data_IF_807223415568
#
_entry.id   IF_807223415568
#
_cell.length_a   1.000
_cell.length_b   1.000
_cell.length_c   1.000
_cell.angle_alpha   90.00
_cell.angle_beta   90.00
_cell.angle_gamma   90.00
#
_symmetry.space_group_name_H-M   'P 1'
#
loop_
_entity.id
_entity.type
_entity.pdbx_description
1 polymer ?
#
# COMPACT_ATOMS: atom_id res chain seq x y z
N UNK A 1 0.27 -12.94 -15.45
CA UNK A 1 1.35 -12.29 -15.65
C UNK A 1 1.73 -10.87 -14.04
N UNK A 2 2.38 -11.39 -13.70
CA UNK A 2 2.35 -10.52 -12.11
C UNK A 2 3.24 -9.55 -12.99
N UNK A 3 3.54 -8.05 -12.92
CA UNK A 3 4.44 -7.28 -12.82
C UNK A 3 5.09 -6.68 -11.51
N UNK A 4 5.99 -6.58 -12.11
CA UNK A 4 7.26 -6.10 -10.89
C UNK A 4 6.91 -4.98 -10.20
N UNK A 5 7.07 -5.26 -8.80
CA UNK A 5 6.86 -4.18 -7.38
C UNK A 5 7.50 -3.74 -7.07
N UNK A 6 7.58 -2.42 -7.02
CA UNK A 6 8.52 -1.42 -6.43
C UNK A 6 8.08 -0.52 -5.52
N UNK A 7 8.86 0.34 -4.23
CA UNK A 7 8.23 1.24 -3.45
C UNK A 7 8.24 2.40 -3.88
N UNK A 8 8.07 3.73 -4.05
CA UNK A 8 8.27 4.40 -3.50
C UNK A 8 9.06 4.77 -1.72
N UNK A 9 10.03 5.63 -1.81
CA UNK A 9 10.56 5.65 -0.55
C UNK A 9 9.93 5.86 0.64
N UNK A 10 9.20 6.56 0.86
CA UNK A 10 8.07 7.16 1.44
C UNK A 10 7.41 6.03 2.31
N UNK A 11 6.87 5.20 1.07
CA UNK A 11 5.69 3.82 1.14
C UNK A 11 5.91 3.07 2.00
N UNK A 12 8.14 2.23 1.50
CA UNK A 12 8.60 1.88 2.45
C UNK A 12 8.63 1.79 3.97
N UNK A 13 9.05 3.39 4.20
CA UNK A 13 9.25 3.64 5.47
C UNK A 13 7.39 3.54 6.08
N UNK A 14 6.71 3.87 5.67
CA UNK A 14 5.47 3.64 6.43
C UNK A 14 5.17 2.45 6.49
N UNK A 15 5.13 1.87 5.57
CA UNK A 15 5.08 -0.06 5.93
C UNK A 15 5.58 -0.17 7.13
N UNK A 16 7.21 -0.05 7.15
CA UNK A 16 7.71 -0.50 8.23
C UNK A 16 7.21 0.13 9.90
N UNK A 17 7.27 0.89 9.45
CA UNK A 17 6.30 1.90 11.01
C UNK A 17 5.67 1.44 11.56
N UNK A 18 4.65 1.57 10.83
CA UNK A 18 3.15 0.26 10.78
C UNK A 18 3.59 -0.56 11.40
N UNK A 19 4.04 -1.54 10.67
CA UNK A 19 4.56 -2.90 11.54
C UNK A 19 5.13 -2.62 12.59
N UNK A 20 5.87 -2.04 13.26
CA UNK A 20 6.31 -1.90 14.41
C UNK A 20 5.66 -1.70 15.59
N UNK A 21 4.64 -0.80 14.83
CA UNK A 21 3.84 -0.05 15.84
C UNK A 21 2.44 -1.18 16.61
N UNK A 22 1.78 -2.01 15.29
CA UNK A 22 1.45 -3.07 15.64
C UNK A 22 2.14 -4.21 16.66
N UNK A 23 3.28 -4.18 16.09
CA UNK A 23 3.89 -5.41 17.28
C UNK A 23 4.29 -4.46 18.40
N UNK A 24 4.29 -3.61 18.65
CA UNK A 24 4.21 -3.05 19.88
C UNK A 24 3.13 -3.15 20.60
N UNK A 25 1.74 -3.23 20.19
CA UNK A 25 0.53 -3.19 20.35
C UNK A 25 0.20 -5.12 21.03
N UNK A 26 0.63 -6.16 20.42
CA UNK A 26 0.80 -7.21 20.40
C UNK A 26 1.36 -8.07 19.83
N UNK A 27 2.36 -9.00 20.36
CA UNK A 27 3.53 -10.02 19.74
C UNK A 27 2.73 -10.78 18.42
N UNK A 28 3.17 -10.38 17.29
CA UNK A 28 3.31 -11.69 16.11
C UNK A 28 1.65 -10.56 15.87
N UNK A 29 1.48 -9.09 15.78
CA UNK A 29 0.16 -8.48 15.34
C UNK A 29 0.97 -7.64 13.42
N UNK A 30 2.12 -7.58 13.49
CA UNK A 30 3.01 -7.24 12.49
C UNK A 30 2.98 -7.77 11.36
N UNK A 31 3.06 -9.24 12.03
CA UNK A 31 3.06 -10.17 10.59
C UNK A 31 1.82 -10.46 10.25
N UNK A 32 1.15 -10.12 11.03
CA UNK A 32 -0.68 -10.47 10.43
C UNK A 32 -0.77 -8.78 9.37
N UNK A 33 -0.53 -7.67 9.92
CA UNK A 33 -0.60 -6.67 9.21
C UNK A 33 0.35 -6.59 7.52
N UNK A 34 1.34 -7.17 8.03
CA UNK A 34 2.65 -7.60 6.61
C UNK A 34 1.60 -8.27 6.04
N UNK A 35 0.85 -9.50 6.38
CA UNK A 35 0.26 -10.59 5.22
C UNK A 35 -0.48 -9.91 4.60
N UNK A 36 -1.55 -8.75 5.28
CA UNK A 36 -2.57 -7.91 4.53
C UNK A 36 -1.87 -7.40 3.53
N UNK A 37 -1.35 -6.67 4.19
CA UNK A 37 -0.66 -5.85 2.98
C UNK A 37 -0.06 -6.23 1.90
N UNK A 38 0.90 -7.27 1.98
CA UNK A 38 1.09 -7.97 1.11
C UNK A 38 0.19 -8.63 -0.23
N UNK A 39 -0.36 -9.29 0.66
CA UNK A 39 -1.51 -9.19 0.00
C UNK A 39 -2.56 -8.73 -0.92
N UNK A 40 -2.31 -7.60 -0.95
CA UNK A 40 -3.08 -6.47 -1.64
C UNK A 40 -2.53 -6.23 -2.47
N UNK A 41 -0.88 -5.92 -2.26
CA UNK A 41 -0.03 -5.75 -3.52
C UNK A 41 0.18 -6.89 -4.28
N UNK A 42 0.09 -7.52 -4.25
CA UNK A 42 0.16 -8.75 -4.66
C UNK A 42 -1.02 -9.03 -5.85
N UNK A 43 -2.09 -8.87 -5.50
CA UNK A 43 -3.55 -8.58 -6.17
C UNK A 43 -3.53 -7.87 -6.98
N UNK A 44 -2.72 -6.42 -6.39
CA UNK A 44 -2.22 -5.03 -7.82
C UNK A 44 -1.65 -5.34 -8.44
N UNK A 45 -0.25 -6.25 -8.55
CA UNK A 45 0.32 -6.46 -9.08
C UNK A 45 0.00 -7.34 -10.33
N UNK A 46 -1.07 -8.68 -10.00
CA UNK A 46 -1.55 -9.48 -10.82
C UNK A 46 -2.33 -8.83 -11.83
N UNK A 47 -3.49 -7.98 -11.01
CA UNK A 47 -4.47 -7.10 -11.77
C UNK A 47 -4.76 -6.05 -11.70
N UNK A 48 -3.79 -4.75 -12.11
CA UNK A 48 -3.83 -3.62 -11.29
C UNK A 48 -5.56 -3.20 -11.95
N UNK A 49 -6.15 -3.28 -12.58
CA UNK A 49 -6.85 -2.48 -13.43
C UNK A 49 -8.21 -2.91 -12.67
N UNK A 50 -8.28 -3.86 -12.11
CA UNK A 50 -9.61 -4.08 -11.08
C UNK A 50 -9.71 -2.96 -9.96
N UNK A 51 -8.77 -2.00 -9.58
CA UNK A 51 -8.72 -1.30 -8.71
C UNK A 51 -9.08 -0.14 -8.85
N UNK A 52 -10.21 1.00 -8.17
CA UNK A 52 -10.59 2.11 -8.77
C UNK A 52 -9.73 3.03 -8.77
N UNK A 53 -9.62 4.06 -9.77
CA UNK A 53 -8.96 5.52 -9.94
C UNK A 53 -9.74 5.99 -8.85
N UNK A 54 -7.86 6.86 -8.03
CA UNK A 54 -8.88 7.32 -6.89
C UNK A 54 -8.43 9.07 -7.43
N UNK A 55 -7.01 8.76 -8.35
CA UNK A 55 -6.82 10.38 -9.06
C UNK A 55 -5.93 10.41 -9.71
N UNK A 56 -6.31 10.98 -11.25
CA UNK A 56 -5.23 10.75 -12.35
C UNK A 56 -4.84 9.51 -12.64
N UNK A 57 -4.02 8.82 -12.46
CA UNK A 57 -3.96 6.97 -12.50
C UNK A 57 -3.78 6.36 -11.42
N UNK A 58 -3.21 7.24 -9.83
CA UNK A 58 -3.43 6.32 -8.70
C UNK A 58 -4.59 5.77 -8.71
N UNK A 59 -4.45 4.29 -8.09
CA UNK A 59 -5.22 3.16 -7.77
C UNK A 59 -4.93 3.34 -5.96
N UNK A 60 -6.52 2.76 -5.37
CA UNK A 60 -6.64 2.35 -4.46
C UNK A 60 -6.46 0.77 -4.12
N UNK A 61 -5.90 0.15 -2.90
CA UNK A 61 -6.27 -0.83 -2.31
C UNK A 61 -7.12 -0.72 -1.11
N UNK A 62 -8.37 -0.70 -0.33
CA UNK A 62 -8.22 -1.07 1.12
C UNK A 62 -7.62 -1.94 1.68
N UNK A 63 -7.43 -2.11 2.50
CA UNK A 63 -7.00 -3.39 3.77
C UNK A 63 -7.99 -4.17 4.42
N UNK A 64 -8.34 -5.13 4.22
CA UNK A 64 -8.63 -5.91 5.30
C UNK A 64 -8.41 -5.48 6.80
N UNK A 65 -9.53 -5.59 8.38
CA UNK A 65 -8.85 -5.52 9.33
C UNK A 65 -8.14 -4.20 9.46
N UNK A 66 -7.62 -4.15 8.71
CA UNK A 66 -6.42 -2.31 9.29
C UNK A 66 -7.16 -1.05 8.59
N UNK A 67 -7.09 -0.15 9.19
CA UNK A 67 -7.51 1.46 8.62
C UNK A 67 -6.72 1.70 7.39
N UNK A 68 -5.70 0.80 6.95
CA UNK A 68 -4.81 1.13 6.45
C UNK A 68 -5.46 0.94 4.62
N UNK A 69 -4.93 1.31 3.16
CA UNK A 69 -4.79 1.51 1.74
C UNK A 69 -3.56 1.89 1.10
N UNK A 70 -3.36 0.92 0.35
CA UNK A 70 -2.45 0.85 -0.30
C UNK A 70 -2.44 1.73 -1.84
N UNK A 71 -1.52 3.23 -2.08
CA UNK A 71 -2.20 3.57 -3.34
C UNK A 71 -0.45 3.37 -4.22
N UNK A 72 -1.31 3.26 -5.21
CA UNK A 72 -0.37 2.33 -6.54
C UNK A 72 -0.77 2.98 -7.67
N UNK A 73 0.60 2.92 -8.87
CA UNK A 73 0.03 3.44 -10.03
C UNK A 73 0.81 2.46 -10.85
N UNK A 74 0.42 1.98 -12.47
CA UNK A 74 1.10 1.01 -13.00
C UNK A 74 2.24 1.74 -14.10
N UNK A 75 3.03 1.42 -14.41
CA UNK A 75 4.09 1.70 -14.93
C UNK A 75 4.59 0.64 -16.19
N UNK A 76 4.59 0.90 -16.79
CA UNK A 76 4.88 -0.55 -18.25
C UNK A 76 4.94 -1.54 -17.59
N UNK A 77 5.99 -2.54 -17.11
CA UNK A 77 5.90 -3.54 -16.52
C UNK A 77 6.00 -3.90 -14.60
N UNK A 78 5.76 -2.61 -14.11
CA UNK A 78 5.80 -2.68 -12.87
C UNK A 78 4.64 -1.58 -12.19
N UNK A 79 4.60 -1.89 -11.05
CA UNK A 79 3.44 -1.38 -10.28
C UNK A 79 4.16 -0.69 -9.00
N UNK A 80 4.19 0.70 -9.01
CA UNK A 80 4.92 1.39 -7.45
C UNK A 80 3.51 1.93 -6.70
N UNK A 81 4.11 1.40 -5.44
CA UNK A 81 3.57 1.73 -4.72
C UNK A 81 4.14 3.10 -3.95
N UNK A 82 2.93 3.76 -3.86
CA UNK A 82 2.99 4.73 -4.21
C UNK A 82 2.70 5.42 -2.15
N UNK A 83 2.34 4.67 -1.51
CA UNK A 83 1.86 5.05 -0.26
C UNK A 83 1.22 3.98 0.55
N UNK A 84 1.74 3.52 2.25
CA UNK A 84 1.13 2.07 2.52
C UNK A 84 0.72 3.59 3.58
N UNK A 85 -0.98 3.67 3.73
CA UNK A 85 -1.32 5.11 4.09
C UNK A 85 -2.80 4.73 5.01
N UNK A 86 -2.32 5.43 6.50
CA UNK A 86 -3.55 4.73 7.39
C UNK A 86 -4.61 6.13 7.38
N UNK A 87 -5.50 5.37 6.88
CA UNK A 87 -6.97 6.38 6.51
C UNK A 87 -7.58 7.49 7.11
N UNK A 88 -6.81 7.80 8.54
CA UNK A 88 -7.13 9.16 9.36
C UNK A 88 -6.07 10.25 8.96
N UNK A 89 -4.85 9.81 8.03
CA UNK A 89 -4.15 11.20 7.83
C UNK A 89 -4.58 11.68 6.58
N UNK A 90 -3.85 13.13 6.56
CA UNK A 90 -4.09 13.66 5.42
C UNK A 90 -3.42 13.51 4.09
N UNK A 91 -4.35 13.00 2.83
CA UNK A 91 -4.48 12.60 2.06
C UNK A 91 -3.21 13.61 0.90
N UNK A 92 -3.54 14.31 1.33
CA UNK A 92 -2.06 15.69 0.60
C UNK A 92 -0.94 15.28 0.62
N UNK A 93 -0.81 14.41 1.77
CA UNK A 93 1.22 13.96 1.95
C UNK A 93 1.13 12.70 0.30
N UNK A 94 0.23 11.82 0.50
CA UNK A 94 0.70 10.76 -0.87
C UNK A 94 0.48 11.57 -2.14
N UNK A 95 -0.65 12.64 -2.24
CA UNK A 95 -0.72 13.24 -3.17
C UNK A 95 0.50 13.75 -3.94
N UNK A 96 1.30 14.44 -3.01
CA UNK A 96 2.71 14.67 -3.42
C UNK A 96 4.02 13.91 -3.83
N UNK A 97 3.03 12.58 -4.18
CA UNK A 97 4.15 11.70 -4.58
C UNK A 97 3.89 11.10 -5.85
N UNK A 98 3.05 11.93 -6.33
CA UNK A 98 2.35 11.32 -7.61
C UNK A 98 3.38 12.09 -8.70
#
# INVERSE_FOLDING_TARGET
MSLLITFHRAASAEFIEASAWYESKRLGLALEFMAEIDRCISLASKNPLQFAVVREDIRRIVANRFPYSVYFRTEEHRIVVLAVFHGSRDPAIWLARA
#
